data_IF_917062901399
#
_entry.id   IF_917062901399
#
_cell.length_a   1.000
_cell.length_b   1.000
_cell.length_c   1.000
_cell.angle_alpha   90.00
_cell.angle_beta   90.00
_cell.angle_gamma   90.00
#
_symmetry.space_group_name_H-M   'P 1'
#
loop_
_entity.id
_entity.type
_entity.pdbx_description
1 polymer ?
#
# COMPACT_ATOMS: atom_id res chain seq x y z
N UNK A 1 -6.82 15.67 -61.67
CA UNK A 1 -6.71 15.80 -60.75
C UNK A 1 -6.63 14.45 -60.48
N UNK A 2 -4.98 14.69 -59.39
CA UNK A 2 -4.55 13.67 -59.06
C UNK A 2 -3.59 13.99 -57.51
N UNK A 3 -4.44 14.50 -56.45
CA UNK A 3 -3.22 14.74 -55.60
C UNK A 3 -3.08 13.31 -54.27
N UNK A 4 -2.29 12.90 -54.47
CA UNK A 4 -1.73 11.40 -53.49
C UNK A 4 -1.67 12.16 -52.54
N UNK A 5 -2.35 11.97 -51.15
CA UNK A 5 -1.58 12.59 -49.92
C UNK A 5 -0.41 11.70 -49.13
N UNK A 6 0.20 12.04 -48.64
CA UNK A 6 1.22 11.67 -48.25
C UNK A 6 1.03 11.74 -46.73
N UNK A 7 0.47 10.39 -46.15
CA UNK A 7 0.18 9.90 -44.83
C UNK A 7 1.35 9.87 -44.17
N UNK A 8 1.11 11.15 -43.09
CA UNK A 8 2.40 10.87 -41.85
C UNK A 8 1.63 10.34 -40.94
N UNK A 9 2.17 9.03 -40.73
CA UNK A 9 2.17 8.03 -39.71
C UNK A 9 2.47 8.66 -38.28
N UNK A 10 1.73 9.55 -37.87
CA UNK A 10 2.39 9.71 -36.22
C UNK A 10 2.68 8.67 -35.72
N UNK A 11 3.48 7.85 -35.03
CA UNK A 11 3.60 6.95 -33.97
C UNK A 11 3.96 7.71 -32.85
N UNK A 12 2.60 7.30 -32.47
CA UNK A 12 2.00 8.02 -30.60
C UNK A 12 3.12 6.71 -30.00
N UNK A 13 4.44 7.52 -29.76
CA UNK A 13 5.51 6.35 -28.59
C UNK A 13 4.36 7.07 -27.11
N UNK A 14 3.57 6.30 -26.66
CA UNK A 14 2.65 6.01 -25.69
C UNK A 14 4.08 6.19 -24.81
N UNK A 15 4.63 7.25 -24.04
CA UNK A 15 5.15 7.06 -22.90
C UNK A 15 4.46 6.28 -21.76
N UNK A 16 4.88 5.08 -21.43
CA UNK A 16 4.02 4.35 -20.42
C UNK A 16 5.10 5.13 -19.11
N UNK A 17 4.59 6.37 -18.55
CA UNK A 17 4.51 6.99 -17.44
C UNK A 17 4.59 6.00 -16.57
N UNK A 18 4.99 4.75 -15.93
CA UNK A 18 5.11 4.04 -14.30
C UNK A 18 4.94 4.92 -13.86
N UNK A 19 3.83 5.44 -13.41
CA UNK A 19 3.64 5.55 -11.66
C UNK A 19 4.11 4.84 -10.95
N UNK A 20 4.90 5.77 -9.93
CA UNK A 20 5.40 4.56 -9.03
C UNK A 20 4.25 3.81 -8.22
N UNK A 21 4.01 2.64 -9.08
CA UNK A 21 2.78 1.84 -8.77
C UNK A 21 2.51 1.67 -7.77
N UNK A 22 0.79 2.03 -6.92
CA UNK A 22 0.11 1.27 -6.45
C UNK A 22 -0.42 -0.14 -6.60
N UNK A 23 0.12 -0.50 -8.07
CA UNK A 23 -0.62 -1.77 -8.67
C UNK A 23 0.53 -3.18 -8.07
N UNK A 24 1.03 -3.16 -7.04
CA UNK A 24 1.56 -4.46 -6.69
C UNK A 24 1.58 -4.43 -4.91
N UNK A 25 0.24 -4.21 -4.84
CA UNK A 25 -0.36 -4.36 -3.58
C UNK A 25 -1.50 -5.23 -3.73
N UNK A 26 -1.41 -5.72 -1.94
CA UNK A 26 -2.03 -7.06 -1.49
C UNK A 26 -2.89 -6.51 0.17
N UNK A 27 -3.95 -6.42 -0.03
CA UNK A 27 -4.49 -6.79 1.40
C UNK A 27 -4.61 -8.31 2.32
N UNK A 28 -3.75 -8.22 3.26
CA UNK A 28 -3.71 -9.28 4.30
C UNK A 28 -4.70 -9.71 4.99
N UNK A 29 -5.67 -10.72 4.71
CA UNK A 29 -6.39 -11.33 5.72
C UNK A 29 -5.82 -12.63 6.31
N UNK A 30 -6.76 -12.97 7.65
CA UNK A 30 -6.84 -14.31 8.31
C UNK A 30 -8.20 -14.38 8.46
N UNK A 31 -8.08 -15.91 7.86
CA UNK A 31 -9.37 -16.91 8.35
C UNK A 31 -9.24 -17.72 9.15
N UNK A 32 -10.71 -17.89 9.41
CA UNK A 32 -10.49 -19.39 10.62
C UNK A 32 -10.69 -20.68 9.55
N UNK A 33 -9.77 -21.72 9.67
CA UNK A 33 -10.02 -22.69 9.32
C UNK A 33 -10.77 -23.55 9.83
N UNK A 34 -11.94 -23.70 8.51
CA UNK A 34 -13.27 -24.69 9.14
C UNK A 34 -13.00 -26.03 8.54
N UNK A 35 -13.81 -26.71 9.29
CA UNK A 35 -13.53 -28.42 9.24
C UNK A 35 -15.28 -28.92 9.41
N UNK A 36 -15.58 -29.37 8.09
CA UNK A 36 -17.27 -29.68 8.39
C UNK A 36 -17.91 -28.70 9.36
N UNK A 37 -17.39 -27.78 8.86
CA UNK A 37 -18.30 -26.63 9.41
C UNK A 37 -17.78 -25.91 10.65
N UNK A 38 -17.28 -26.13 11.38
CA UNK A 38 -16.83 -26.12 12.44
C UNK A 38 -15.67 -25.53 12.69
N UNK A 39 -15.31 -24.69 13.42
CA UNK A 39 -13.93 -23.94 13.30
C UNK A 39 -12.53 -24.68 14.41
N UNK A 40 -11.68 -24.85 13.89
CA UNK A 40 -10.80 -26.15 14.25
C UNK A 40 -9.43 -25.34 14.75
N UNK A 41 -10.09 -23.37 15.58
CA UNK A 41 -9.04 -23.16 16.17
C UNK A 41 -7.37 -22.57 15.46
N UNK A 42 -7.19 -23.62 14.02
CA UNK A 42 -6.75 -22.91 13.20
C UNK A 42 -6.71 -21.78 12.13
N UNK A 43 -5.90 -21.29 11.75
CA UNK A 43 -5.87 -19.68 10.88
C UNK A 43 -5.42 -20.22 9.65
N UNK A 44 -5.65 -19.17 8.91
CA UNK A 44 -4.96 -19.04 7.43
C UNK A 44 -4.98 -17.78 6.94
N UNK A 45 -3.95 -17.44 6.88
CA UNK A 45 -3.50 -16.28 6.17
C UNK A 45 -2.99 -16.33 4.66
N UNK A 46 -4.37 -15.37 4.13
CA UNK A 46 -4.96 -14.83 2.97
C UNK A 46 -4.03 -13.41 2.09
N UNK A 47 -3.76 -13.44 1.47
CA UNK A 47 -3.31 -12.24 1.03
C UNK A 47 -3.85 -12.18 -0.89
N UNK A 48 -4.71 -10.92 -0.94
CA UNK A 48 -5.73 -11.00 -2.17
C UNK A 48 -5.17 -9.53 -2.52
N UNK A 49 -5.76 -9.33 -4.08
CA UNK A 49 -5.30 -7.97 -4.27
C UNK A 49 -5.84 -6.92 -3.78
N UNK A 50 -5.48 -5.71 -3.50
CA UNK A 50 -5.50 -4.42 -2.95
C UNK A 50 -6.47 -3.35 -3.65
N UNK A 51 -6.58 -4.04 -5.13
CA UNK A 51 -7.26 -2.58 -6.12
C UNK A 51 -8.54 -1.84 -5.58
N UNK A 52 -9.70 -2.61 -5.24
CA UNK A 52 -10.77 -2.41 -4.60
C UNK A 52 -11.06 -1.83 -3.70
N UNK A 53 -9.82 -2.13 -2.15
CA UNK A 53 -9.72 -1.44 -1.19
C UNK A 53 -9.03 -0.31 -1.09
N UNK A 54 -7.95 0.07 -2.32
CA UNK A 54 -6.99 1.24 -2.44
C UNK A 54 -8.17 1.96 -3.21
N UNK A 55 -8.97 1.74 -4.38
CA UNK A 55 -9.65 2.23 -4.79
C UNK A 55 -10.67 3.42 -4.07
N UNK A 56 -11.51 2.55 -2.89
CA UNK A 56 -11.95 2.62 -1.73
C UNK A 56 -11.54 4.03 -1.13
N UNK A 57 -10.43 4.38 -1.11
CA UNK A 57 -9.93 5.22 -0.30
C UNK A 57 -9.62 6.69 -1.37
N UNK A 58 -9.41 5.86 -2.33
CA UNK A 58 -9.57 7.56 -3.24
C UNK A 58 -10.57 7.76 -4.02
N UNK A 59 -11.39 7.43 -4.09
CA UNK A 59 -12.80 7.30 -4.30
C UNK A 59 -13.32 8.86 -3.24
N UNK A 60 -14.37 9.82 -3.76
CA UNK A 60 -14.34 11.05 -2.52
C UNK A 60 -15.39 10.67 -1.94
N UNK A 61 -15.79 9.28 -1.72
CA UNK A 61 -17.07 8.62 -0.81
C UNK A 61 -16.73 9.11 0.70
N UNK A 62 -17.50 8.88 1.54
CA UNK A 62 -17.22 8.72 2.76
C UNK A 62 -17.60 7.68 2.97
N UNK A 63 -16.26 6.96 3.39
CA UNK A 63 -15.67 5.64 3.75
C UNK A 63 -14.67 5.20 2.85
N UNK A 64 -14.27 3.66 3.28
CA UNK A 64 -13.67 2.98 2.97
C UNK A 64 -13.95 1.70 2.76
N UNK A 65 -13.36 0.59 2.20
CA UNK A 65 -13.60 -1.14 2.48
C UNK A 65 -13.02 -1.54 4.08
N UNK A 66 -13.35 -1.65 4.91
CA UNK A 66 -12.88 -2.81 5.97
C UNK A 66 -12.87 -3.87 5.83
N UNK A 67 -13.29 -4.84 4.87
CA UNK A 67 -13.44 -6.31 4.93
C UNK A 67 -14.00 -6.81 3.73
N UNK A 68 -13.04 -7.93 3.57
CA UNK A 68 -13.19 -8.48 2.56
C UNK A 68 -14.03 -9.85 2.60
N UNK A 69 -15.31 -10.18 1.97
CA UNK A 69 -15.89 -11.68 2.43
C UNK A 69 -16.30 -12.08 3.90
N UNK A 70 -16.60 -10.43 4.25
CA UNK A 70 -16.54 -10.56 6.01
C UNK A 70 -15.52 -10.71 6.63
N UNK A 71 -13.99 -10.61 6.30
CA UNK A 71 -12.94 -11.12 7.25
C UNK A 71 -12.56 -9.41 6.85
N UNK A 72 -11.90 -8.95 7.96
CA UNK A 72 -11.01 -7.58 8.36
C UNK A 72 -10.28 -8.03 8.08
N UNK A 73 -9.87 -6.59 7.13
CA UNK A 73 -8.66 -5.96 6.20
C UNK A 73 -7.65 -6.04 7.60
N UNK A 74 -6.32 -6.65 7.88
CA UNK A 74 -5.32 -6.95 8.87
C UNK A 74 -4.30 -5.72 8.46
N UNK A 75 -3.68 -6.25 7.25
CA UNK A 75 -2.62 -4.95 6.71
C UNK A 75 -2.66 -5.02 5.36
N UNK A 76 -2.15 -3.42 4.54
CA UNK A 76 -1.89 -3.34 3.07
C UNK A 76 -0.39 -3.61 2.73
N UNK A 77 0.19 -4.83 2.07
CA UNK A 77 1.52 -5.03 1.73
C UNK A 77 1.28 -4.13 0.46
N UNK A 78 2.87 -3.73 -0.12
CA UNK A 78 3.05 -3.35 -1.31
C UNK A 78 4.02 -3.50 -1.44
N UNK A 79 4.85 -4.00 -2.82
CA UNK A 79 5.99 -3.82 -3.60
C UNK A 79 6.35 -2.63 -4.08
N UNK A 80 7.30 -1.91 -3.65
CA UNK A 80 8.06 -0.78 -4.57
C UNK A 80 9.47 -0.64 -4.44
N UNK A 81 10.14 -0.13 -5.48
CA UNK A 81 11.48 -0.12 -5.75
C UNK A 81 12.02 1.39 -4.13
N UNK A 82 11.08 1.92 -3.69
CA UNK A 82 11.41 2.92 -2.64
C UNK A 82 10.29 2.25 -1.30
N UNK A 83 11.15 1.54 -0.45
CA UNK A 83 10.04 1.69 0.96
C UNK A 83 9.71 3.24 1.57
N UNK A 84 10.38 4.08 1.11
CA UNK A 84 10.60 5.25 1.90
C UNK A 84 9.13 5.82 1.70
N UNK A 85 7.75 6.16 2.12
CA UNK A 85 6.69 6.75 2.56
C UNK A 85 6.71 8.21 2.02
N UNK A 86 6.03 8.40 1.38
CA UNK A 86 5.56 9.94 0.45
C UNK A 86 4.29 10.35 1.38
N UNK A 87 3.88 11.40 0.82
CA UNK A 87 2.75 11.92 1.13
C UNK A 87 1.68 11.37 0.64
N UNK A 88 1.46 11.00 -0.60
CA UNK A 88 0.68 10.05 -1.33
C UNK A 88 0.68 8.71 -0.80
N UNK A 89 1.46 8.13 0.42
CA UNK A 89 1.03 7.19 1.12
C UNK A 89 0.03 7.17 2.41
N UNK A 90 -0.49 9.00 2.34
CA UNK A 90 -0.86 9.44 3.65
C UNK A 90 -2.51 8.75 3.69
N UNK A 91 -3.12 8.80 3.15
CA UNK A 91 -4.60 8.11 2.40
C UNK A 91 -4.90 6.67 3.16
N UNK A 92 -3.47 5.84 3.17
CA UNK A 92 -3.61 4.94 3.12
C UNK A 92 -3.46 4.75 4.25
N UNK A 93 -2.39 5.05 5.07
CA UNK A 93 -1.70 5.07 6.71
C UNK A 93 -2.95 5.84 7.43
N UNK A 94 -3.67 6.55 6.77
CA UNK A 94 -5.02 7.05 7.71
C UNK A 94 -5.82 6.56 7.57
N UNK A 95 -6.11 5.53 7.00
CA UNK A 95 -7.05 3.89 7.40
C UNK A 95 -7.11 3.55 8.74
N UNK A 96 -5.60 4.02 9.40
CA UNK A 96 -5.42 3.20 10.76
C UNK A 96 -4.74 1.40 10.49
N UNK A 97 -5.24 1.00 8.87
CA UNK A 97 -4.61 -0.11 8.69
C UNK A 97 -3.30 -0.32 8.50
N UNK A 98 -2.32 -1.33 9.14
CA UNK A 98 -0.93 -1.09 8.90
C UNK A 98 -0.48 -1.53 7.64
N UNK A 99 0.12 -0.31 7.00
CA UNK A 99 0.89 -0.20 5.98
C UNK A 99 2.08 -0.51 5.65
N UNK A 100 2.34 -1.80 5.03
CA UNK A 100 4.03 -2.55 5.06
C UNK A 100 4.21 -1.98 3.52
N UNK A 101 5.58 -1.60 3.15
CA UNK A 101 6.34 -1.99 2.25
C UNK A 101 7.61 -2.16 2.05
N UNK A 102 7.84 -3.35 1.10
CA UNK A 102 8.90 -4.34 1.29
C UNK A 102 9.37 -3.77 -0.45
N UNK A 103 10.64 -3.49 -0.61
CA UNK A 103 11.17 -3.81 -2.01
C UNK A 103 11.41 -5.00 -2.73
N UNK A 104 11.03 -6.27 -2.14
CA UNK A 104 10.55 -7.49 -2.37
C UNK A 104 10.59 -8.47 -1.13
N UNK A 105 9.49 -8.66 -1.39
CA UNK A 105 8.84 -9.57 0.35
C UNK A 105 9.48 -11.17 0.71
N UNK A 106 10.33 -11.58 -1.04
CA UNK A 106 10.72 -13.05 -0.71
C UNK A 106 12.22 -12.72 -0.70
N UNK A 107 12.84 -12.17 -0.94
CA UNK A 107 14.25 -11.56 -0.46
C UNK A 107 14.52 -10.97 0.92
N UNK A 108 15.52 -12.14 1.43
CA UNK A 108 15.97 -12.75 3.06
C UNK A 108 16.32 -10.77 3.62
N UNK A 109 17.25 -10.05 2.59
CA UNK A 109 17.78 -8.87 2.78
C UNK A 109 16.94 -7.30 2.45
N UNK A 110 15.62 -7.65 1.88
CA UNK A 110 14.97 -6.75 1.68
C UNK A 110 14.88 -5.69 2.66
N UNK A 111 14.24 -4.57 1.76
CA UNK A 111 13.86 -3.49 2.84
C UNK A 111 12.43 -3.71 2.99
N UNK A 112 12.21 -3.19 4.29
CA UNK A 112 10.85 -3.03 4.68
C UNK A 112 10.48 -2.13 5.33
N UNK A 113 9.53 -1.32 5.43
CA UNK A 113 8.99 -0.49 6.27
C UNK A 113 7.73 -0.57 6.83
N UNK A 114 7.35 -1.05 7.93
CA UNK A 114 5.91 -1.31 8.53
C UNK A 114 5.29 0.39 9.38
N UNK A 115 4.04 0.52 8.81
CA UNK A 115 3.46 1.95 9.28
C UNK A 115 2.28 1.32 9.41
N UNK A 116 2.21 1.77 11.14
CA UNK A 116 0.96 1.48 12.17
C UNK A 116 0.75 2.44 13.08
N UNK A 117 -0.80 2.51 13.12
CA UNK A 117 -1.09 3.49 14.39
C UNK A 117 -1.61 2.81 15.89
N UNK A 118 -0.59 3.85 16.88
CA UNK A 118 -1.09 2.79 18.20
C UNK A 118 -0.98 4.24 19.02
N UNK A 119 -1.54 4.38 20.00
CA UNK A 119 -1.51 5.16 21.13
C UNK A 119 -1.42 6.68 20.97
N UNK A 120 -1.98 7.08 20.05
CA UNK A 120 -2.52 8.02 19.69
C UNK A 120 -1.87 9.00 18.02
N UNK A 121 -0.95 8.00 17.67
CA UNK A 121 -0.13 8.50 16.56
C UNK A 121 0.26 7.54 15.89
N UNK A 122 1.41 7.51 14.51
CA UNK A 122 1.98 7.08 13.52
C UNK A 122 3.06 6.24 14.29
N UNK A 123 3.77 5.23 13.96
CA UNK A 123 4.92 4.85 14.36
C UNK A 123 5.69 3.75 12.78
N UNK A 124 6.55 3.84 12.59
CA UNK A 124 7.51 2.95 12.50
C UNK A 124 8.10 1.94 12.56
N UNK A 125 8.16 0.78 12.04
CA UNK A 125 9.42 -0.48 11.89
C UNK A 125 10.29 -0.19 10.92
N UNK A 126 11.65 -0.27 10.48
CA UNK A 126 12.27 -0.42 9.68
C UNK A 126 13.16 -1.93 9.46
N UNK A 127 12.95 -3.02 8.61
CA UNK A 127 13.75 -4.00 8.53
C UNK A 127 14.63 -4.17 7.50
N UNK A 128 16.05 -4.24 7.26
CA UNK A 128 17.24 -5.01 6.51
C UNK A 128 17.96 -4.39 6.61
N UNK A 129 19.18 -4.13 5.88
CA UNK A 129 20.14 -3.50 5.83
C UNK A 129 20.52 -2.08 6.25
N UNK A 130 21.31 -1.61 7.21
CA UNK A 130 21.33 0.05 7.70
C UNK A 130 21.16 1.45 6.99
N UNK A 131 20.14 1.73 7.47
CA UNK A 131 19.44 3.27 6.53
C UNK A 131 21.17 3.88 6.87
N UNK A 132 20.78 4.96 5.51
CA UNK A 132 21.64 5.81 5.04
C UNK A 132 21.19 7.16 6.20
N UNK A 133 22.46 8.23 6.86
CA UNK A 133 21.40 9.16 7.44
C UNK A 133 20.61 9.60 6.85
N UNK A 134 21.36 10.09 5.45
CA UNK A 134 19.83 10.59 4.30
C UNK A 134 18.48 10.24 4.32
N UNK A 135 18.27 8.61 4.45
CA UNK A 135 17.05 8.08 4.27
C UNK A 135 16.38 7.42 5.47
N UNK A 136 17.12 7.22 6.74
CA UNK A 136 16.74 7.84 7.99
C UNK A 136 16.32 9.02 8.23
N UNK A 137 16.62 10.53 8.11
CA UNK A 137 16.22 11.45 8.43
C UNK A 137 14.92 11.62 6.69
N UNK A 138 14.54 11.37 6.12
CA UNK A 138 13.67 11.20 5.22
C UNK A 138 12.26 10.58 6.21
N UNK A 139 12.62 9.23 6.67
CA UNK A 139 11.89 8.24 7.05
C UNK A 139 10.88 9.19 8.34
N UNK A 140 12.00 9.80 9.20
CA UNK A 140 11.64 10.76 10.60
C UNK A 140 10.24 11.74 9.83
N UNK A 141 11.34 11.88 8.52
CA UNK A 141 10.35 13.68 8.56
C UNK A 141 9.05 13.40 7.79
N UNK A 142 8.85 11.95 7.13
CA UNK A 142 7.46 11.10 6.95
C UNK A 142 6.74 10.79 7.53
N UNK A 143 7.57 10.50 8.74
CA UNK A 143 6.46 10.20 9.83
C UNK A 143 5.82 11.25 10.91
N UNK A 144 6.67 12.67 11.02
CA UNK A 144 6.70 13.64 11.00
C UNK A 144 5.54 14.28 10.76
N UNK A 145 5.33 14.46 9.33
CA UNK A 145 4.50 14.84 8.66
C UNK A 145 3.03 14.34 8.92
N UNK A 146 3.10 12.70 8.57
CA UNK A 146 1.87 12.33 8.96
C UNK A 146 1.27 12.27 9.99
N UNK A 147 1.99 12.25 11.14
CA UNK A 147 1.28 12.58 12.40
C UNK A 147 1.27 14.25 12.64
N UNK A 148 1.18 14.97 12.22
CA UNK A 148 0.59 16.30 11.81
C UNK A 148 -0.48 16.59 11.01
N UNK A 149 -0.45 15.37 9.97
CA UNK A 149 -2.03 15.51 9.28
C UNK A 149 -3.25 15.28 10.12
N UNK A 150 -4.37 15.60 9.52
CA UNK A 150 -5.68 14.91 10.66
C UNK A 150 -5.96 13.73 9.52
N UNK A 151 -6.41 12.97 10.62
CA UNK A 151 -6.84 11.09 10.02
C UNK A 151 -7.74 10.78 11.13
N UNK A 152 -8.29 11.43 12.21
CA UNK A 152 -9.77 10.95 12.07
C UNK A 152 -9.65 9.39 13.72
N UNK A 153 -8.57 8.76 13.35
CA UNK A 153 -7.69 8.00 13.97
C UNK A 153 -8.14 8.40 15.49
N UNK A 154 -8.77 8.04 16.63
CA UNK A 154 -8.39 7.92 17.83
C UNK A 154 -9.70 9.42 18.76
N UNK A 155 -10.51 9.00 18.31
CA UNK A 155 -11.83 9.52 19.13
C UNK A 155 -12.27 8.97 20.66
#
# INVERSE_FOLDING_TARGET
MRRLLIGLAALMIGQTAMADNVADCEVFLRQPVMLDGEETGAFMDTYVPATDFIASIYDEEDGYITDIEDQPIKALFCTRQSVMPTLRDFPLVATGIPFVVSTDFDAAESKIVTIYYKEGKFHQVYKGPELSKKDQAKLDDAMNIFNLQPHGLGK
#
